data_IF_690729391366
#
_entry.id   IF_690729391366
#
_cell.length_a   1.000
_cell.length_b   1.000
_cell.length_c   1.000
_cell.angle_alpha   90.00
_cell.angle_beta   90.00
_cell.angle_gamma   90.00
#
_symmetry.space_group_name_H-M   'P 1'
#
loop_
_entity.id
_entity.type
_entity.pdbx_description
1 polymer ?
#
# COMPACT_ATOMS: atom_id res chain seq x y z
N UNK A 1 11.17 30.89 -6.49
CA UNK A 1 9.77 30.83 -5.68
C UNK A 1 9.83 29.42 -5.00
N UNK A 2 9.21 29.83 -3.83
CA UNK A 2 8.82 28.41 -2.72
C UNK A 2 7.51 28.28 -2.63
N UNK A 3 6.56 27.84 -3.36
CA UNK A 3 5.40 28.01 -3.28
C UNK A 3 4.50 26.09 -3.48
N UNK A 4 4.78 25.71 -2.63
CA UNK A 4 4.78 24.15 -2.47
C UNK A 4 3.40 24.52 -1.86
N UNK A 5 3.30 25.75 -0.64
CA UNK A 5 1.94 25.86 0.22
C UNK A 5 0.60 25.80 -0.77
N UNK A 6 0.70 26.54 -1.71
CA UNK A 6 -0.67 26.36 -2.72
C UNK A 6 -0.36 25.14 -3.58
N UNK A 7 0.80 24.83 -4.65
CA UNK A 7 1.15 23.83 -5.87
C UNK A 7 0.68 22.65 -5.16
N UNK A 8 0.73 22.42 -3.71
CA UNK A 8 0.59 21.08 -3.23
C UNK A 8 -0.85 20.54 -2.83
N UNK A 9 -1.65 21.70 -2.77
CA UNK A 9 -3.02 21.83 -2.83
C UNK A 9 -3.95 21.73 -3.88
N UNK A 10 -3.33 22.08 -5.04
CA UNK A 10 -3.66 21.79 -6.34
C UNK A 10 -3.34 20.06 -6.81
N UNK A 11 -2.74 19.90 -6.40
CA UNK A 11 -2.07 18.04 -6.87
C UNK A 11 -3.31 17.72 -6.27
N UNK A 12 -3.86 17.79 -4.29
CA UNK A 12 -4.32 17.68 -3.60
C UNK A 12 -5.34 17.24 -4.61
N UNK A 13 -6.27 18.49 -4.47
CA UNK A 13 -7.44 18.35 -5.21
C UNK A 13 -7.66 17.37 -6.65
N UNK A 14 -6.98 17.33 -7.58
CA UNK A 14 -6.91 16.49 -8.95
C UNK A 14 -6.88 14.73 -8.28
N UNK A 15 -5.89 14.34 -7.01
CA UNK A 15 -5.78 13.13 -7.02
C UNK A 15 -6.82 12.45 -6.45
N UNK A 16 -7.30 13.75 -5.90
CA UNK A 16 -8.94 13.11 -5.01
C UNK A 16 -10.05 13.65 -5.80
N UNK A 17 -10.13 13.79 -6.73
CA UNK A 17 -11.10 14.14 -7.60
C UNK A 17 -10.78 12.73 -8.83
N UNK A 18 -9.55 12.27 -8.84
CA UNK A 18 -9.53 10.84 -10.11
C UNK A 18 -9.86 10.05 -8.72
N UNK A 19 -9.75 9.97 -6.97
CA UNK A 19 -9.92 8.79 -6.16
C UNK A 19 -8.69 7.79 -6.35
N UNK A 20 -7.62 8.76 -6.40
CA UNK A 20 -6.53 8.03 -6.10
C UNK A 20 -6.07 7.95 -4.61
N UNK A 21 -5.93 6.67 -4.49
CA UNK A 21 -5.30 6.28 -2.92
C UNK A 21 -4.38 6.70 -2.98
N UNK A 22 -3.73 7.66 -1.88
CA UNK A 22 -2.51 8.17 -1.48
C UNK A 22 -2.19 8.63 0.14
N UNK A 23 -0.64 8.31 0.31
CA UNK A 23 -0.19 8.77 1.27
C UNK A 23 0.63 10.51 1.64
N UNK A 24 -0.45 11.37 2.81
CA UNK A 24 0.18 12.55 2.55
C UNK A 24 1.40 12.40 3.67
N UNK A 25 2.73 13.16 3.17
CA UNK A 25 3.22 13.28 4.67
C UNK A 25 3.71 15.14 4.35
N UNK A 26 3.87 16.17 5.66
CA UNK A 26 4.26 16.94 5.97
C UNK A 26 4.98 17.59 6.81
N UNK A 27 5.73 18.33 6.32
CA UNK A 27 6.82 18.98 7.27
C UNK A 27 8.38 19.24 6.06
N UNK A 28 9.23 20.38 6.96
CA UNK A 28 10.13 20.67 6.86
C UNK A 28 11.15 19.25 6.32
N UNK A 29 11.98 19.09 4.91
CA UNK A 29 12.36 18.01 4.29
C UNK A 29 13.51 17.34 5.46
N UNK A 30 13.94 18.67 6.19
CA UNK A 30 15.90 17.74 7.21
C UNK A 30 14.59 17.46 8.42
N UNK A 31 13.12 17.60 8.83
CA UNK A 31 12.94 17.00 10.28
C UNK A 31 12.97 15.74 10.29
N UNK A 32 13.49 15.07 11.21
CA UNK A 32 13.81 13.67 11.69
C UNK A 32 12.10 13.62 11.55
N UNK A 33 11.08 13.70 12.39
CA UNK A 33 10.18 12.96 12.16
C UNK A 33 9.91 12.88 11.02
N UNK A 34 9.78 13.86 9.56
CA UNK A 34 9.13 13.52 8.61
C UNK A 34 9.95 12.29 7.18
N UNK A 35 11.51 12.22 7.90
CA UNK A 35 11.97 11.28 7.48
C UNK A 35 11.74 9.74 7.86
N UNK A 36 11.61 9.98 9.38
CA UNK A 36 11.13 8.19 9.57
C UNK A 36 9.97 8.54 9.08
N UNK A 37 8.82 9.05 9.25
CA UNK A 37 7.35 8.97 7.98
C UNK A 37 7.61 8.00 6.98
N UNK A 38 8.74 8.82 6.42
CA UNK A 38 9.01 8.56 4.61
C UNK A 38 9.32 7.76 4.56
N UNK A 39 10.41 6.93 5.55
CA UNK A 39 11.06 6.01 5.61
C UNK A 39 9.92 4.93 6.39
N UNK A 40 9.43 4.60 6.46
CA UNK A 40 8.18 3.95 7.16
C UNK A 40 7.22 3.69 5.76
N UNK A 41 6.55 4.31 5.30
CA UNK A 41 5.83 4.45 4.10
C UNK A 41 6.37 3.47 2.93
N UNK A 42 8.22 4.13 2.62
CA UNK A 42 9.04 3.12 1.70
C UNK A 42 8.83 1.90 2.13
N UNK A 43 8.87 1.42 3.33
CA UNK A 43 9.16 0.03 3.72
C UNK A 43 7.87 -0.77 3.34
N UNK A 44 6.16 0.17 3.79
CA UNK A 44 5.25 -0.34 2.95
C UNK A 44 4.83 -0.84 1.51
N UNK A 45 5.58 0.80 0.88
CA UNK A 45 5.28 0.36 -0.93
C UNK A 45 6.39 -0.86 -1.15
N UNK A 46 7.46 -1.21 -0.52
CA UNK A 46 8.26 -2.37 -0.73
C UNK A 46 7.34 -3.49 -0.41
N UNK A 47 6.55 -3.83 0.55
CA UNK A 47 6.03 -4.64 1.09
C UNK A 47 4.99 -5.02 -0.09
N UNK A 48 4.18 -3.91 -0.62
CA UNK A 48 3.15 -3.85 -1.84
C UNK A 48 3.87 -4.49 -3.20
N UNK A 49 4.44 -3.97 -3.03
CA UNK A 49 5.24 -4.67 -4.68
C UNK A 49 6.07 -5.85 -4.70
N UNK A 50 6.73 -6.67 -3.34
CA UNK A 50 6.77 -7.91 -3.22
C UNK A 50 5.62 -8.99 -3.03
N UNK A 51 4.66 -7.77 -2.40
CA UNK A 51 3.40 -8.63 -2.49
C UNK A 51 2.34 -9.44 -3.34
N UNK A 52 2.97 -8.71 -4.34
CA UNK A 52 2.68 -8.99 -5.82
C UNK A 52 2.80 -10.23 -6.54
N UNK A 53 4.42 -10.87 -6.23
CA UNK A 53 5.41 -11.77 -6.53
C UNK A 53 5.05 -13.23 -5.52
N UNK A 54 4.71 -13.06 -4.38
CA UNK A 54 4.26 -14.42 -3.55
C UNK A 54 3.27 -15.46 -4.40
N UNK A 55 4.26 -17.02 -4.10
CA UNK A 55 3.84 -17.83 -4.41
C UNK A 55 3.86 -18.97 -2.91
N UNK A 56 2.57 -19.64 -3.15
CA UNK A 56 2.31 -20.29 -1.58
C UNK A 56 1.98 -22.16 -2.63
N UNK A 57 2.90 -22.63 -1.84
CA UNK A 57 2.52 -23.98 -2.59
C UNK A 57 1.97 -24.75 -1.26
N UNK A 58 0.63 -25.02 -1.56
CA UNK A 58 0.06 -26.00 -0.42
C UNK A 58 0.13 -27.19 -0.88
N UNK A 59 0.51 -27.93 0.52
CA UNK A 59 0.45 -29.25 0.16
C UNK A 59 -0.53 -30.07 1.55
N UNK A 60 -1.81 -30.50 0.71
CA UNK A 60 -3.00 -31.33 1.15
C UNK A 60 -3.62 -30.19 1.31
N UNK A 61 -4.85 -29.92 1.55
CA UNK A 61 -5.89 -28.68 1.73
C UNK A 61 -6.19 -28.14 3.20
N UNK A 62 -7.38 -27.41 3.42
CA UNK A 62 -7.84 -27.14 4.37
C UNK A 62 -8.20 -27.95 5.52
N UNK A 63 -8.22 -28.02 6.65
CA UNK A 63 -8.41 -28.64 7.74
C UNK A 63 -10.51 -28.77 7.67
N UNK A 64 -10.94 -30.17 7.93
CA UNK A 64 -11.86 -30.77 7.47
C UNK A 64 -13.32 -29.60 8.87
N UNK A 65 -14.29 -28.77 7.96
CA UNK A 65 -14.83 -28.10 8.88
C UNK A 65 -14.29 -26.79 9.62
N UNK A 66 -13.27 -26.03 9.06
CA UNK A 66 -12.84 -25.01 9.25
C UNK A 66 -12.64 -23.62 8.69
N UNK A 67 -13.44 -22.67 8.54
CA UNK A 67 -14.17 -21.64 8.04
C UNK A 67 -13.03 -21.01 7.78
N UNK A 68 -12.30 -19.57 8.66
CA UNK A 68 -11.50 -18.78 9.09
C UNK A 68 -10.12 -18.91 7.67
N UNK A 69 -9.78 -20.15 7.40
CA UNK A 69 -8.68 -20.50 6.70
C UNK A 69 -9.32 -20.70 4.96
N UNK A 70 -10.32 -21.45 4.81
CA UNK A 70 -10.72 -21.42 3.72
C UNK A 70 -10.93 -19.89 3.02
N UNK A 71 -11.62 -19.90 1.84
CA UNK A 71 -11.05 -18.09 1.23
C UNK A 71 -11.24 -18.46 -0.81
N UNK A 72 -11.68 -17.26 -1.23
CA UNK A 72 -11.71 -17.72 -2.44
C UNK A 72 -10.06 -17.26 -3.20
N UNK A 73 -9.41 -18.15 -3.53
CA UNK A 73 -8.25 -17.63 -3.81
C UNK A 73 -7.59 -16.50 -4.70
N UNK A 74 -8.85 -17.03 -6.32
CA UNK A 74 -8.70 -16.23 -7.43
C UNK A 74 -8.77 -14.72 -6.91
N UNK A 75 -9.86 -14.23 -5.85
CA UNK A 75 -9.98 -12.99 -5.51
C UNK A 75 -8.54 -12.26 -4.75
N UNK A 76 -7.96 -13.25 -3.94
CA UNK A 76 -6.89 -13.01 -3.29
C UNK A 76 -5.50 -12.76 -4.50
N UNK A 77 -5.60 -13.06 -5.41
CA UNK A 77 -4.55 -13.13 -6.63
C UNK A 77 -5.04 -11.67 -6.90
N UNK A 78 -5.81 -11.78 -7.55
CA UNK A 78 -6.58 -10.30 -8.20
C UNK A 78 -6.96 -9.10 -7.41
N UNK A 79 -7.04 -9.65 -5.97
CA UNK A 79 -6.60 -8.09 -4.85
C UNK A 79 -5.11 -7.99 -4.47
N UNK A 80 -4.16 -8.96 -4.30
CA UNK A 80 -2.94 -8.94 -4.07
C UNK A 80 -2.08 -9.65 -4.71
N UNK A 81 -2.04 -9.92 -5.86
CA UNK A 81 -1.26 -10.77 -6.42
C UNK A 81 -0.82 -12.20 -6.30
N UNK A 82 -1.23 -12.80 -5.15
CA UNK A 82 -0.79 -14.15 -4.36
C UNK A 82 -1.09 -15.36 -5.58
N UNK A 83 -0.18 -16.29 -5.91
CA UNK A 83 -0.30 -17.29 -6.13
C UNK A 83 0.30 -18.64 -5.57
#
# INVERSE_FOLDING_TARGET
>A
ENQSAHGDREYGHIESRMGIERKLIFGHWSSAELQERLGAWMRTAIGVMESSHVRVCRVGDNMNNVAVTEGDKVEAQIKFGWE
#
